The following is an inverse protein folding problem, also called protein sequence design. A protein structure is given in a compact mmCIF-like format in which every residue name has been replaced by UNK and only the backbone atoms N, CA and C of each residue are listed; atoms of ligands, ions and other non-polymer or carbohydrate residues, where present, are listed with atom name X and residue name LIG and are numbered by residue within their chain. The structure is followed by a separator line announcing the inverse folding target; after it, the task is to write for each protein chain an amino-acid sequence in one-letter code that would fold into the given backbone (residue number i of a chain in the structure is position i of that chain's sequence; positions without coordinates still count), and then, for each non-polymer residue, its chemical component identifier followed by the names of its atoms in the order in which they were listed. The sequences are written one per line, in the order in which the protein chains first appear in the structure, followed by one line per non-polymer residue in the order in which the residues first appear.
data_IF_443659542532
#
_entry.id   IF_443659542532
#
_cell.length_a   1.000
_cell.length_b   1.000
_cell.length_c   1.000
_cell.angle_alpha   90.00
_cell.angle_beta   90.00
_cell.angle_gamma   90.00
#
_symmetry.space_group_name_H-M   'P 1'
#
loop_
_entity.id
_entity.type
_entity.pdbx_description
1 polymer ?
#
# COMPACT_ATOMS: atom_id res chain seq x y z
N UNK A 1 -8.51 -22.52 -3.83
CA UNK A 1 -7.70 -22.81 -2.94
C UNK A 1 -7.95 -22.07 -1.46
N UNK A 2 -7.64 -23.14 -0.80
CA UNK A 2 -8.43 -22.70 0.43
C UNK A 2 -6.67 -22.67 1.28
N UNK A 3 -6.59 -21.00 1.97
CA UNK A 3 -5.20 -20.80 2.69
C UNK A 3 -6.05 -21.35 3.81
N UNK A 4 -5.10 -21.99 5.15
CA UNK A 4 -5.40 -22.32 6.02
C UNK A 4 -4.29 -21.96 6.78
N UNK A 5 -4.63 -21.66 8.36
CA UNK A 5 -3.51 -21.19 8.96
C UNK A 5 -2.30 -21.94 9.35
N UNK A 6 -1.15 -21.53 9.86
CA UNK A 6 0.18 -22.29 9.76
C UNK A 6 -0.17 -23.53 11.25
N UNK A 7 -0.89 -22.83 12.34
CA UNK A 7 -1.18 -23.96 13.91
C UNK A 7 -1.74 -24.78 12.77
N UNK A 8 -2.60 -24.67 12.16
CA UNK A 8 -3.06 -25.90 11.39
C UNK A 8 -2.62 -26.98 10.12
N UNK A 9 -1.70 -26.39 9.50
CA UNK A 9 -1.12 -27.09 9.13
C UNK A 9 0.25 -27.88 9.74
N UNK A 10 0.61 -27.28 10.86
CA UNK A 10 1.47 -27.75 11.79
C UNK A 10 1.05 -29.14 12.59
N UNK A 11 -0.36 -28.68 12.93
CA UNK A 11 -1.07 -30.39 13.43
C UNK A 11 -0.95 -31.55 12.33
N UNK A 12 -1.06 -31.51 11.07
CA UNK A 12 -0.81 -32.53 10.26
C UNK A 12 0.19 -32.87 10.05
N UNK A 13 1.87 -32.69 10.17
CA UNK A 13 2.84 -32.69 10.11
C UNK A 13 3.16 -33.26 11.82
N UNK A 14 3.25 -33.96 12.89
CA UNK A 14 3.59 -34.15 14.15
C UNK A 14 4.11 -35.45 13.81
N UNK A 15 4.87 -35.79 14.62
CA UNK A 15 5.96 -37.20 14.95
C UNK A 15 4.39 -38.09 14.90
N UNK A 16 4.80 -39.62 13.65
CA UNK A 16 4.13 -40.38 13.57
C UNK A 16 2.79 -40.19 13.12
N UNK A 17 2.14 -38.81 12.41
CA UNK A 17 0.99 -38.34 11.26
C UNK A 17 1.76 -39.58 9.97
N UNK A 18 0.32 -39.00 9.13
CA UNK A 18 0.61 -40.49 7.87
C UNK A 18 -0.08 -38.66 7.01
N UNK A 19 0.74 -37.78 6.61
CA UNK A 19 -0.25 -36.77 5.93
C UNK A 19 -0.56 -37.50 4.44
N UNK A 20 -1.75 -36.90 4.29
CA UNK A 20 -2.36 -36.92 3.25
C UNK A 20 -2.07 -35.95 1.91
N UNK A 21 -2.47 -36.70 0.48
CA UNK A 21 -2.21 -35.53 -0.35
C UNK A 21 -2.71 -34.01 -0.07
N UNK A 22 -3.81 -34.35 0.02
CA UNK A 22 -4.73 -32.86 0.57
C UNK A 22 -3.63 -32.20 1.25
N UNK A 23 -3.04 -32.65 3.07
CA UNK A 23 -2.19 -31.72 3.67
C UNK A 23 -0.96 -31.08 3.43
N UNK A 24 -0.09 -31.93 2.12
CA UNK A 24 0.88 -31.44 1.09
C UNK A 24 0.16 -30.13 0.57
N UNK A 25 -1.01 -30.30 -0.14
CA UNK A 25 -1.11 -29.35 -0.79
C UNK A 25 -1.47 -27.87 -0.28
N UNK A 26 -2.33 -28.33 1.21
CA UNK A 26 -2.46 -27.32 2.00
C UNK A 26 -1.38 -26.54 2.02
N UNK A 27 -0.22 -27.49 2.44
CA UNK A 27 1.18 -27.14 2.79
C UNK A 27 1.49 -25.87 2.15
N UNK A 28 1.70 -26.63 0.73
CA UNK A 28 2.26 -25.70 -0.64
C UNK A 28 1.35 -24.34 -1.05
N UNK A 29 0.03 -24.51 -0.88
CA UNK A 29 -0.83 -23.28 -1.03
C UNK A 29 -0.94 -22.29 -0.14
N UNK A 30 -0.58 -22.52 1.50
CA UNK A 30 -0.18 -21.47 2.29
C UNK A 30 1.23 -21.33 2.37
N UNK A 31 2.58 -22.18 1.96
CA UNK A 31 3.66 -21.72 1.99
C UNK A 31 3.49 -20.52 0.64
N UNK A 32 3.06 -20.70 -0.47
CA UNK A 32 3.22 -19.97 -2.16
C UNK A 32 2.12 -18.73 -1.28
N UNK A 33 1.06 -18.75 -0.74
CA UNK A 33 0.50 -17.86 0.23
C UNK A 33 1.33 -16.36 0.41
N UNK A 34 1.90 -17.61 1.60
CA UNK A 34 2.99 -16.29 2.15
C UNK A 34 4.16 -15.91 1.95
N UNK A 35 4.75 -16.46 0.68
CA UNK A 35 6.03 -16.02 -0.09
C UNK A 35 4.97 -15.14 -1.31
N UNK A 36 4.21 -15.07 -1.37
CA UNK A 36 3.42 -14.00 -2.45
C UNK A 36 3.12 -12.91 -1.50
N UNK A 37 2.79 -12.57 -0.63
CA UNK A 37 2.78 -12.55 0.73
C UNK A 37 3.88 -11.50 1.17
N UNK A 38 5.21 -11.95 1.44
CA UNK A 38 6.06 -11.50 1.90
C UNK A 38 6.87 -11.33 0.40
N UNK A 39 7.02 -11.48 -0.99
CA UNK A 39 7.55 -11.51 -2.03
C UNK A 39 6.17 -10.39 -3.15
N UNK A 40 4.88 -10.05 -2.29
CA UNK A 40 4.67 -8.50 -2.25
C UNK A 40 4.26 -7.88 -1.61
N UNK A 41 5.14 -8.19 -0.50
CA UNK A 41 5.52 -7.13 0.76
C UNK A 41 6.32 -5.92 0.13
N UNK A 42 6.75 -5.97 -1.35
CA UNK A 42 7.26 -5.02 -1.79
C UNK A 42 6.06 -4.27 -2.43
N UNK A 43 4.83 -5.26 -3.04
CA UNK A 43 3.68 -4.78 -3.66
C UNK A 43 2.61 -5.22 -3.37
N UNK A 44 2.03 -4.61 -1.74
CA UNK A 44 0.99 -3.87 -1.69
C UNK A 44 0.37 -2.46 -2.42
N UNK A 45 0.92 -2.62 -3.66
CA UNK A 45 0.52 -1.61 -4.58
C UNK A 45 -0.70 -1.49 -5.20
N UNK A 46 -1.42 -0.74 -4.88
CA UNK A 46 -2.91 -0.40 -5.17
C UNK A 46 -2.68 0.71 -6.21
N UNK A 47 -3.78 0.67 -7.18
CA UNK A 47 -4.05 1.53 -8.20
C UNK A 47 -5.14 2.27 -8.86
N UNK A 48 -5.33 4.01 -8.56
CA UNK A 48 -6.19 4.09 -8.76
C UNK A 48 -5.94 5.43 -10.29
N UNK A 49 -7.08 5.09 -10.78
CA UNK A 49 -6.42 5.68 -12.85
C UNK A 49 -7.61 6.79 -12.85
N UNK A 50 -7.62 7.41 -13.98
CA UNK A 50 -8.54 8.48 -13.95
C UNK A 50 -8.69 9.88 -12.82
N UNK A 51 -8.18 10.06 -12.05
CA UNK A 51 -8.04 11.14 -11.02
C UNK A 51 -7.79 12.34 -12.34
N UNK A 52 -9.23 12.73 -11.73
CA UNK A 52 -9.18 14.23 -12.48
C UNK A 52 -9.34 15.74 -10.90
N UNK A 53 -9.79 15.06 -10.06
CA UNK A 53 -10.11 16.12 -8.77
C UNK A 53 -9.40 15.35 -7.84
N UNK A 54 -9.74 16.68 -6.22
CA UNK A 54 -9.42 16.12 -5.70
C UNK A 54 -9.85 14.81 -4.85
N UNK A 55 -9.00 13.61 -4.47
CA UNK A 55 -9.25 12.63 -4.35
C UNK A 55 -8.45 11.79 -3.01
N UNK A 56 -8.98 11.16 -2.20
CA UNK A 56 -8.70 10.03 -1.13
C UNK A 56 -8.10 9.15 -1.65
N UNK A 57 -6.81 8.94 -1.51
CA UNK A 57 -6.19 7.58 -2.19
C UNK A 57 -6.23 6.58 -1.29
N UNK A 58 -5.92 6.70 -0.25
CA UNK A 58 -5.84 5.61 1.08
C UNK A 58 -6.53 6.09 2.34
N UNK A 59 -6.80 5.86 3.75
CA UNK A 59 -6.86 6.17 4.69
C UNK A 59 -6.44 4.69 5.60
N UNK A 60 -6.84 5.43 6.67
CA UNK A 60 -5.77 4.52 8.22
C UNK A 60 -6.46 4.93 9.33
N UNK A 61 -6.64 3.88 10.14
CA UNK A 61 -7.61 3.92 11.69
C UNK A 61 -5.71 4.28 12.34
N UNK A 62 -5.63 5.60 12.93
CA UNK A 62 -4.75 6.46 13.84
C UNK A 62 -4.66 5.65 15.13
N UNK A 63 -5.91 4.92 15.59
CA UNK A 63 -5.33 4.36 16.66
C UNK A 63 -4.63 2.89 16.55
N UNK A 64 -4.68 2.36 15.60
CA UNK A 64 -3.79 1.29 14.92
C UNK A 64 -2.31 1.13 14.80
N UNK A 65 -1.81 2.94 14.21
CA UNK A 65 -0.53 2.44 13.55
C UNK A 65 -0.14 3.71 14.58
N UNK A 66 1.67 3.44 14.70
CA UNK A 66 2.11 4.69 15.38
C UNK A 66 3.45 5.03 13.93
N UNK A 67 3.58 4.85 13.05
CA UNK A 67 4.42 4.81 11.92
C UNK A 67 3.82 4.33 10.48
N UNK A 68 3.34 5.38 9.33
CA UNK A 68 2.75 4.87 8.16
C UNK A 68 3.90 5.58 7.09
N UNK A 69 4.28 4.60 6.10
CA UNK A 69 5.39 5.20 5.44
C UNK A 69 4.29 5.00 4.10
N UNK A 70 4.16 5.79 2.49
CA UNK A 70 4.16 5.84 1.50
C UNK A 70 5.21 6.21 0.76
N UNK A 71 4.88 4.96 -0.31
CA UNK A 71 5.69 5.02 -1.62
C UNK A 71 4.29 5.82 -2.63
N UNK A 72 4.64 6.80 -3.02
CA UNK A 72 3.42 7.36 -4.23
C UNK A 72 4.11 7.92 -5.60
N UNK A 73 3.60 7.41 -6.65
CA UNK A 73 3.83 7.49 -7.51
C UNK A 73 2.13 8.29 -8.85
N UNK A 74 2.68 9.70 -9.52
CA UNK A 74 1.70 9.73 -9.83
C UNK A 74 2.00 9.61 -11.57
N UNK A 75 1.50 9.41 -12.42
CA UNK A 75 1.76 9.32 -14.12
C UNK A 75 0.61 9.85 -14.67
N UNK A 76 0.52 10.53 -15.64
CA UNK A 76 -0.12 10.29 -16.68
C UNK A 76 0.17 9.77 -18.50
N UNK A 77 -0.44 9.22 -18.84
CA UNK A 77 -0.13 8.56 -20.06
C UNK A 77 -0.64 8.83 -21.18
N UNK A 78 -0.38 10.07 -22.07
CA UNK A 78 -1.13 10.34 -23.30
C UNK A 78 -0.41 10.77 -24.55
N UNK A 79 -0.75 10.65 -25.73
CA UNK A 79 0.02 10.42 -26.73
C UNK A 79 1.18 11.20 -27.28
N UNK A 80 2.78 10.61 -26.80
CA UNK A 80 3.86 11.68 -26.91
C UNK A 80 4.24 12.32 -25.85
N UNK A 81 3.29 12.16 -24.72
CA UNK A 81 4.21 13.31 -23.39
C UNK A 81 3.41 12.38 -22.32
N UNK A 82 4.57 11.21 -21.44
CA UNK A 82 4.32 10.53 -20.30
C UNK A 82 5.06 11.46 -19.58
N UNK A 83 4.19 11.89 -18.51
CA UNK A 83 4.44 12.49 -16.96
C UNK A 83 4.85 11.35 -15.73
N UNK A 84 5.60 11.51 -15.39
CA UNK A 84 5.86 10.97 -13.73
C UNK A 84 6.38 11.97 -12.51
N UNK A 85 5.61 11.24 -11.66
CA UNK A 85 6.00 11.73 -10.19
C UNK A 85 6.45 10.84 -9.30
N UNK A 86 7.32 10.83 -8.07
CA UNK A 86 7.06 9.44 -7.39
C UNK A 86 7.82 10.20 -5.69
N UNK A 87 6.95 10.01 -5.18
CA UNK A 87 7.96 10.51 -3.83
C UNK A 87 7.45 9.61 -2.50
N UNK A 88 8.04 9.65 -1.56
CA UNK A 88 8.46 8.82 -0.27
C UNK A 88 7.58 10.10 0.91
N UNK A 89 6.48 9.52 1.30
CA UNK A 89 6.14 10.34 3.08
C UNK A 89 6.06 9.03 4.01
N UNK A 90 5.95 10.06 5.59
CA UNK A 90 6.23 9.45 6.49
C UNK A 90 5.52 10.14 7.36
N UNK A 91 4.38 9.05 7.52
CA UNK A 91 3.54 9.63 9.01
C UNK A 91 3.69 9.61 9.95
N UNK A 92 4.14 9.86 11.00
CA UNK A 92 4.16 9.35 12.61
C UNK A 92 2.69 10.25 13.20
N UNK A 93 2.68 9.17 13.93
CA UNK A 93 0.59 9.42 14.79
C UNK A 93 1.20 9.72 15.94
N UNK A 94 1.04 10.96 16.60
CA UNK A 94 1.14 10.86 18.44
C UNK A 94 -0.13 11.76 18.71
N UNK A 95 -0.67 10.68 19.52
CA UNK A 95 -2.11 10.88 20.34
C UNK A 95 -3.63 11.36 19.21
N UNK A 96 -3.31 12.57 19.05
CA UNK A 96 -4.24 13.41 18.43
C UNK A 96 -3.52 13.93 17.43
N UNK A 97 -2.23 13.96 17.54
CA UNK A 97 -1.72 14.73 15.98
C UNK A 97 -1.17 14.51 14.98
N UNK A 98 -0.80 14.29 13.69
CA UNK A 98 0.16 13.80 12.79
C UNK A 98 1.04 14.78 12.47
N UNK A 99 2.93 14.00 12.42
CA UNK A 99 4.06 14.87 11.69
C UNK A 99 4.20 13.82 10.39
N UNK A 100 3.69 14.90 9.37
CA UNK A 100 3.78 14.14 7.83
C UNK A 100 5.40 14.92 7.15
N UNK A 101 6.23 13.81 7.12
CA UNK A 101 7.51 14.03 6.18
C UNK A 101 7.36 13.79 4.75
N UNK A 102 7.32 14.76 3.78
CA UNK A 102 8.06 13.99 2.11
C UNK A 102 9.11 14.41 2.03
N UNK A 103 9.62 13.15 1.18
CA UNK A 103 11.10 13.37 0.75
C UNK A 103 11.12 12.40 -0.44
N UNK A 104 12.39 12.68 -1.25
CA UNK A 104 12.84 11.94 -2.15
C UNK A 104 11.93 11.83 -3.33
N UNK A 105 11.18 13.27 -3.73
CA UNK A 105 10.67 13.79 -4.62
C UNK A 105 11.78 13.22 -6.05
N UNK A 106 11.15 12.43 -7.28
CA UNK A 106 11.23 12.43 -8.53
C UNK A 106 10.77 12.62 -9.59
N UNK A 107 10.71 13.56 -10.36
CA UNK A 107 9.85 14.13 -11.25
C UNK A 107 10.45 14.04 -12.83
N UNK A 108 10.13 13.73 -14.00
CA UNK A 108 10.39 13.95 -15.07
C UNK A 108 10.15 15.47 -15.85
N UNK A 109 9.10 16.13 -15.38
CA UNK A 109 8.21 17.15 -16.02
C UNK A 109 7.40 18.19 -15.17
N UNK A 110 8.33 18.27 -14.29
CA UNK A 110 7.40 18.97 -12.94
C UNK A 110 6.08 18.57 -12.32
N UNK A 111 5.39 19.77 -12.05
CA UNK A 111 4.48 19.32 -10.87
C UNK A 111 3.21 18.60 -11.14
N UNK A 112 2.75 17.35 -10.75
CA UNK A 112 2.05 16.18 -11.37
C UNK A 112 0.72 16.13 -10.41
N UNK A 113 0.46 17.33 -9.42
CA UNK A 113 -0.46 17.79 -8.37
C UNK A 113 0.14 17.92 -7.17
N UNK A 114 -0.85 17.64 -6.35
CA UNK A 114 0.08 17.86 -4.72
C UNK A 114 -1.24 16.89 -3.91
N UNK A 115 -0.11 16.04 -3.14
CA UNK A 115 -0.41 14.98 -1.78
C UNK A 115 -0.39 15.45 -0.80
N UNK A 116 -1.62 15.64 0.10
CA UNK A 116 -1.90 16.21 1.68
C UNK A 116 -2.44 14.99 2.57
N UNK A 117 -2.00 15.08 3.58
CA UNK A 117 -2.54 13.97 4.76
C UNK A 117 -2.80 14.97 6.07
N UNK A 118 -4.30 14.28 6.12
CA UNK A 118 -5.30 15.31 6.86
C UNK A 118 -5.99 13.70 7.76
N UNK A 119 -5.73 14.58 9.08
CA UNK A 119 -6.94 13.70 10.05
C UNK A 119 -8.06 14.09 10.33
N UNK A 120 -9.28 13.47 10.59
CA UNK A 120 -10.43 13.48 11.13
C UNK A 120 -10.77 12.51 11.90
N UNK A 121 -11.08 12.82 13.68
CA UNK A 121 -10.83 12.48 14.67
C UNK A 121 -9.85 11.15 14.96
N UNK A 122 -10.22 9.47 13.96
CA UNK A 122 -9.02 8.06 14.07
C UNK A 122 -9.13 7.93 12.77
N UNK A 123 -9.46 8.71 12.24
CA UNK A 123 -9.20 8.70 10.69
C UNK A 123 -7.77 9.94 9.81
N UNK A 124 -7.21 8.92 9.97
CA UNK A 124 -5.66 9.41 8.22
C UNK A 124 -6.23 9.45 7.14
N UNK A 125 -6.03 10.35 6.39
CA UNK A 125 -6.42 9.94 4.88
C UNK A 125 -5.59 10.94 3.83
N UNK A 126 -5.19 9.72 3.34
CA UNK A 126 -3.74 10.16 2.05
C UNK A 126 -4.60 10.74 0.59
N UNK A 127 -4.56 12.22 0.26
CA UNK A 127 -5.25 12.68 -0.90
C UNK A 127 -4.05 13.29 -1.58
N UNK A 128 -5.00 13.13 -2.89
CA UNK A 128 -3.80 13.51 -4.42
C UNK A 128 -4.60 14.80 -4.85
N UNK A 129 -4.45 15.60 -5.58
CA UNK A 129 -5.26 16.59 -6.16
C UNK A 129 -4.22 16.77 -7.21
N UNK A 130 -4.99 16.27 -8.84
CA UNK A 130 -3.96 16.40 -10.22
C UNK A 130 -3.63 18.21 -10.24
N UNK A 131 -2.76 18.52 -10.86
CA UNK A 131 -2.51 19.45 -11.29
C UNK A 131 -3.74 19.91 -12.44
N UNK A 132 -4.33 21.28 -12.59
CA UNK A 132 -5.57 21.17 -13.72
C UNK A 132 -5.22 21.06 -14.71
N UNK A 133 -4.00 21.48 -15.58
CA UNK A 133 -3.33 21.55 -16.62
C UNK A 133 -3.27 19.42 -16.98
N UNK A 134 -3.00 18.72 -16.12
CA UNK A 134 -2.18 17.43 -16.47
C UNK A 134 -3.02 16.26 -16.16
N UNK A 135 -3.95 16.34 -15.55
CA UNK A 135 -5.39 15.62 -15.56
C UNK A 135 -6.04 15.16 -16.84
N UNK A 136 -6.51 13.98 -16.85
CA UNK A 136 -6.69 13.20 -15.22
C UNK A 136 -5.35 12.28 -15.42
N UNK A 137 -5.29 11.66 -14.15
CA UNK A 137 -3.90 10.97 -13.81
C UNK A 137 -3.90 10.00 -13.08
N UNK A 138 -2.91 8.92 -12.87
CA UNK A 138 -3.27 7.84 -12.19
C UNK A 138 -2.09 7.45 -11.26
N UNK A 139 -2.58 7.16 -10.23
CA UNK A 139 -1.75 7.18 -8.80
C UNK A 139 -1.73 5.65 -8.48
N UNK A 140 -0.29 5.42 -8.36
CA UNK A 140 0.12 3.89 -7.88
C UNK A 140 0.42 4.43 -6.45
N UNK A 141 0.43 3.51 -5.50
CA UNK A 141 0.72 3.91 -3.53
C UNK A 141 1.02 2.31 -3.45
N UNK A 142 2.34 2.06 -2.61
CA UNK A 142 2.48 1.32 -1.59
C UNK A 142 2.54 1.77 -0.11
N UNK A 143 1.75 1.23 0.96
CA UNK A 143 1.94 1.49 2.27
C UNK A 143 2.74 0.19 3.26
N UNK A 144 3.00 0.68 3.75
CA UNK A 144 3.62 -0.12 5.33
C UNK A 144 3.60 0.71 6.17
N UNK A 145 3.45 0.15 7.59
CA UNK A 145 3.82 0.58 8.47
C UNK A 145 3.50 -0.11 10.08
N UNK A 146 4.29 0.69 11.18
CA UNK A 146 4.26 -0.17 12.47
C UNK A 146 3.17 -0.03 13.27
N UNK A 147 3.06 -0.93 13.78
CA UNK A 147 1.44 -0.70 14.97
C UNK A 147 1.98 0.19 16.12
N UNK A 148 0.87 0.74 16.77
CA UNK A 148 0.56 1.16 17.73
C UNK A 148 1.19 0.42 18.96
#
# INVERSE_FOLDING_TARGET
MARVSIPYVKTRFETGDRPEQADYQDLIDTAAGQATDLGTAGNNENTIAGIENITVIDSFDASQWRLVKYLVSISKTSFGDNKFYATELSILVDGTDISVTEYGVIDNDGNMGTIDVSRTGDTVALTVTPDSVIKPVTVRFARMGLKA
#
